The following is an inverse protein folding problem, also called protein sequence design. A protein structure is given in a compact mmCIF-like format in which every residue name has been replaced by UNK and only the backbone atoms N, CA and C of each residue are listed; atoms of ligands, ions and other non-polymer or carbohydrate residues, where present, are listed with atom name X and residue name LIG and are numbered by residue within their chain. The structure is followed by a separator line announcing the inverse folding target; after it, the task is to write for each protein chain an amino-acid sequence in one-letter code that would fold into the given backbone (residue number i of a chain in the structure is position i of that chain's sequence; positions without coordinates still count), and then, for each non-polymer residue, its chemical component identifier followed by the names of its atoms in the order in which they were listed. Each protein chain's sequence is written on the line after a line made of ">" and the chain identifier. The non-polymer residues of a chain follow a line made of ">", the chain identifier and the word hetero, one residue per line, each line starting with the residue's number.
data_IF_994937448581
#
_entry.id   IF_994937448581
#
_cell.length_a   1.000
_cell.length_b   1.000
_cell.length_c   1.000
_cell.angle_alpha   90.00
_cell.angle_beta   90.00
_cell.angle_gamma   90.00
#
_symmetry.space_group_name_H-M   'P 1'
#
loop_
_entity.id
_entity.type
_entity.pdbx_description
1 polymer ?
#
# COMPACT_ATOMS: atom_id res chain seq x y z
N UNK A 1 -17.80 23.19 4.10
CA UNK A 1 -17.48 22.37 4.81
C UNK A 1 -15.73 21.65 4.31
N UNK A 2 -14.95 21.91 5.12
CA UNK A 2 -13.81 20.58 4.66
C UNK A 2 -14.19 19.20 4.61
N UNK A 3 -14.25 18.69 3.36
CA UNK A 3 -14.47 17.38 3.53
C UNK A 3 -13.50 16.64 4.35
N UNK A 4 -13.66 15.53 5.13
CA UNK A 4 -12.95 15.15 5.82
C UNK A 4 -12.93 13.73 4.85
N UNK A 5 -11.89 13.88 4.26
CA UNK A 5 -11.52 12.93 3.13
C UNK A 5 -11.17 11.56 3.88
N UNK A 6 -11.87 10.52 3.68
CA UNK A 6 -11.47 9.38 4.81
C UNK A 6 -10.83 8.48 3.72
N UNK A 7 -10.06 7.46 4.27
CA UNK A 7 -9.56 6.36 3.72
C UNK A 7 -10.75 5.92 2.27
N UNK A 8 -10.79 5.46 1.34
CA UNK A 8 -11.83 4.90 0.70
C UNK A 8 -12.06 3.45 0.72
N UNK A 9 -13.48 2.97 0.93
CA UNK A 9 -13.99 1.60 1.44
C UNK A 9 -13.00 0.71 0.30
N UNK A 10 -11.97 -0.65 1.16
CA UNK A 10 -10.95 -1.42 1.06
C UNK A 10 -12.13 -1.85 -0.31
N UNK A 11 -13.30 -3.00 -0.08
CA UNK A 11 -14.25 -3.70 -0.77
C UNK A 11 -14.44 -2.43 -2.07
N UNK A 12 -14.86 -1.82 -1.76
CA UNK A 12 -15.30 -0.86 -3.06
C UNK A 12 -13.79 -0.60 -3.90
N UNK A 13 -12.83 -0.41 -3.19
CA UNK A 13 -10.92 -0.16 -4.39
C UNK A 13 -11.13 -1.53 -5.26
N UNK A 14 -11.07 -2.77 -4.01
CA UNK A 14 -10.43 -4.25 -4.65
C UNK A 14 -11.31 -4.58 -5.43
N UNK A 15 -12.84 -4.14 -5.70
CA UNK A 15 -14.14 -4.72 -6.56
C UNK A 15 -12.89 -3.73 -7.96
N UNK A 16 -12.80 -2.65 -7.66
CA UNK A 16 -12.89 -1.53 -9.00
C UNK A 16 -11.52 -2.52 -9.53
N UNK A 17 -10.26 -2.50 -8.93
CA UNK A 17 -9.28 -3.12 -9.32
C UNK A 17 -9.26 -4.45 -10.00
N UNK A 18 -10.21 -5.50 -9.62
CA UNK A 18 -10.61 -6.81 -10.18
C UNK A 18 -11.06 -6.20 -11.65
N UNK A 19 -12.00 -5.62 -11.85
CA UNK A 19 -13.34 -5.35 -13.04
C UNK A 19 -12.14 -4.67 -14.07
N UNK A 20 -11.19 -3.61 -13.28
CA UNK A 20 -10.02 -2.88 -14.18
C UNK A 20 -9.20 -4.19 -14.62
N UNK A 21 -9.30 -5.27 -13.93
CA UNK A 21 -8.18 -6.39 -14.57
C UNK A 21 -6.61 -5.96 -13.65
N UNK A 22 -6.28 -5.06 -12.93
CA UNK A 22 -5.65 -4.54 -12.14
C UNK A 22 -5.11 -5.79 -11.05
N UNK A 23 -3.68 -6.45 -11.66
CA UNK A 23 -3.00 -7.70 -10.35
C UNK A 23 -2.92 -7.33 -9.50
N UNK A 24 -3.81 -6.19 -8.44
CA UNK A 24 -3.03 -6.03 -7.08
C UNK A 24 -3.93 -5.67 -6.90
N UNK A 25 -4.51 -5.92 -4.85
CA UNK A 25 -5.71 -5.66 -3.95
C UNK A 25 -5.73 -4.42 -3.62
N UNK A 26 -6.37 -3.69 -3.32
CA UNK A 26 -6.52 -2.55 -2.38
C UNK A 26 -5.37 -2.23 -1.36
N UNK A 27 -4.90 -3.46 -0.60
CA UNK A 27 -3.99 -3.26 0.50
C UNK A 27 -2.79 -2.56 -0.63
N UNK A 28 -2.25 -3.77 -1.50
CA UNK A 28 -1.03 -3.56 -2.17
C UNK A 28 -0.95 -1.88 -3.08
N UNK A 29 -2.09 -2.07 -3.68
CA UNK A 29 -2.20 -0.73 -4.04
C UNK A 29 -1.76 0.51 -3.26
N UNK A 30 -2.55 0.30 -1.86
CA UNK A 30 -2.19 1.65 -0.83
C UNK A 30 -0.81 1.53 -0.70
N UNK A 31 -0.16 -0.08 -0.18
CA UNK A 31 1.34 0.18 -0.41
C UNK A 31 2.42 0.64 -1.34
N UNK A 32 1.83 0.98 -2.45
CA UNK A 32 2.90 0.92 -3.41
C UNK A 32 2.44 3.10 -3.44
N UNK A 33 0.78 3.21 -3.53
CA UNK A 33 0.92 4.99 -3.25
C UNK A 33 1.75 4.97 -2.03
N UNK A 34 1.86 4.95 -0.77
CA UNK A 34 2.57 5.47 0.29
C UNK A 34 4.17 5.01 -0.08
N UNK A 35 4.43 3.98 -0.32
CA UNK A 35 5.86 3.79 -1.13
C UNK A 35 6.92 5.21 -1.65
N UNK A 36 5.49 5.36 -2.61
CA UNK A 36 6.27 6.46 -3.76
C UNK A 36 5.83 7.29 -3.19
N UNK A 37 5.11 8.33 -2.46
CA UNK A 37 4.81 9.54 -1.59
C UNK A 37 6.36 9.38 -0.85
N UNK A 38 6.46 8.41 0.69
CA UNK A 38 7.20 8.49 1.28
C UNK A 38 8.64 8.60 0.62
N UNK A 39 8.65 7.89 -0.42
CA UNK A 39 10.14 7.79 -1.13
C UNK A 39 10.43 9.39 -1.87
N UNK A 40 9.65 10.29 -1.81
CA UNK A 40 9.42 12.02 -2.22
C UNK A 40 9.10 12.49 -3.81
N UNK A 41 7.94 10.97 -4.44
CA UNK A 41 7.40 11.00 -5.40
C UNK A 41 6.21 12.21 -5.39
N UNK A 42 6.09 13.37 -5.09
CA UNK A 42 4.86 14.22 -5.00
C UNK A 42 4.60 14.63 -5.83
N UNK A 43 4.67 15.02 -7.15
CA UNK A 43 4.10 15.19 -8.31
C UNK A 43 3.43 14.46 -9.21
N UNK A 44 2.57 14.96 -9.82
CA UNK A 44 1.94 13.98 -11.31
C UNK A 44 2.34 13.32 -11.61
N UNK A 45 3.88 12.74 -11.40
CA UNK A 45 4.53 10.88 -12.11
C UNK A 45 4.01 10.06 -11.29
N UNK A 46 3.71 10.37 -10.12
CA UNK A 46 3.04 9.36 -9.28
C UNK A 46 2.21 8.45 -10.09
N UNK A 47 1.12 8.73 -10.99
CA UNK A 47 0.14 8.41 -11.76
C UNK A 47 1.09 7.26 -12.90
N UNK A 48 1.73 8.18 -13.57
CA UNK A 48 2.94 7.46 -13.85
C UNK A 48 3.26 6.25 -14.50
N UNK A 49 4.45 6.48 -12.81
CA UNK A 49 5.09 5.47 -12.01
C UNK A 49 4.63 3.87 -11.70
N UNK A 50 2.78 4.66 -11.28
CA UNK A 50 1.74 3.23 -11.09
C UNK A 50 1.21 2.47 -12.09
N UNK A 51 1.03 3.06 -13.40
CA UNK A 51 1.35 2.42 -14.63
C UNK A 51 2.29 2.07 -15.01
N UNK A 52 2.81 2.09 -15.06
CA UNK A 52 4.43 1.73 -15.29
C UNK A 52 4.63 -0.16 -14.20
N UNK A 53 4.29 0.18 -13.27
CA UNK A 53 4.29 -1.27 -12.25
C UNK A 53 3.24 -2.02 -12.42
N UNK A 54 2.29 -1.33 -12.76
CA UNK A 54 0.96 -1.81 -12.85
C UNK A 54 0.10 -2.33 -13.80
N UNK A 55 0.39 -1.80 -14.92
CA UNK A 55 -0.90 -1.50 -15.89
C UNK A 55 0.01 -1.44 -17.15
N UNK A 56 1.48 -2.37 -17.14
CA UNK A 56 2.46 -2.02 -18.54
C UNK A 56 2.35 -0.51 -18.96
N UNK A 57 2.51 0.53 -18.21
CA UNK A 57 2.67 2.00 -19.21
C UNK A 57 1.73 2.41 -19.08
N UNK A 58 0.24 1.53 -19.96
CA UNK A 58 -0.59 2.25 -19.81
C UNK A 58 -1.70 2.68 -19.02
N UNK A 59 -2.31 3.73 -19.10
CA UNK A 59 -3.16 4.71 -18.33
C UNK A 59 -4.71 3.75 -17.92
N UNK A 60 -4.79 4.02 -16.83
CA UNK A 60 -6.26 3.45 -16.19
C UNK A 60 -7.26 4.09 -16.60
N UNK A 61 -8.40 3.48 -17.03
CA UNK A 61 -9.57 3.94 -17.30
C UNK A 61 -9.86 5.29 -15.82
N UNK A 62 -10.97 6.43 -16.25
CA UNK A 62 -10.84 7.31 -15.06
C UNK A 62 -11.90 7.11 -14.73
N UNK A 63 -12.39 5.69 -14.30
CA UNK A 63 -13.26 5.30 -13.22
C UNK A 63 -12.38 4.39 -12.11
N UNK A 64 -10.82 4.25 -12.63
CA UNK A 64 -10.00 3.87 -11.16
C UNK A 64 -9.54 5.11 -11.63
N UNK A 65 -9.01 5.81 -12.39
CA UNK A 65 -7.86 7.02 -11.84
C UNK A 65 -8.95 8.03 -10.64
N UNK A 66 -9.75 8.23 -10.68
CA UNK A 66 -10.57 8.75 -10.31
C UNK A 66 -10.33 8.42 -8.30
N UNK A 67 -10.35 7.02 -8.03
CA UNK A 67 -10.45 6.75 -6.54
C UNK A 67 -9.29 6.55 -6.31
N UNK A 68 -7.74 5.95 -7.18
CA UNK A 68 -6.71 6.44 -6.80
C UNK A 68 -6.16 7.49 -6.25
N UNK A 69 -6.68 8.62 -7.19
CA UNK A 69 -6.67 10.06 -7.05
C UNK A 69 -6.75 10.41 -5.60
N UNK A 70 -8.25 10.40 -5.52
CA UNK A 70 -8.52 10.37 -3.38
C UNK A 70 -7.51 9.34 -2.73
N UNK A 71 -7.57 8.08 -2.60
CA UNK A 71 -6.65 7.26 -1.89
C UNK A 71 -4.83 8.03 -2.01
N UNK A 72 -4.40 8.66 -2.94
CA UNK A 72 -3.45 9.19 -3.12
C UNK A 72 -3.30 10.88 -2.14
N UNK A 73 -4.08 11.15 -2.35
CA UNK A 73 -4.56 13.08 -1.98
C UNK A 73 -4.86 12.56 -0.07
N UNK A 74 -5.75 11.05 0.22
CA UNK A 74 -5.60 11.18 1.61
C UNK A 74 -4.59 10.49 2.33
N UNK A 75 -3.93 10.21 1.58
CA UNK A 75 -2.67 9.07 1.95
C UNK A 75 -1.38 10.53 2.05
N UNK A 76 -1.40 11.26 1.18
CA UNK A 76 -0.20 12.32 1.32
C UNK A 76 -0.35 13.04 2.89
N UNK A 77 -2.06 13.17 2.47
CA UNK A 77 -2.58 14.64 3.64
C UNK A 77 -2.52 13.50 5.12
N UNK A 78 -2.28 12.46 5.53
CA UNK A 78 -2.46 12.05 6.73
C UNK A 78 -1.13 11.45 7.07
N UNK A 79 -0.16 11.54 5.98
CA UNK A 79 1.39 11.29 6.55
C UNK A 79 1.65 12.74 6.81
N UNK A 80 1.41 13.63 6.09
CA UNK A 80 1.74 15.27 6.59
C UNK A 80 1.42 15.53 7.92
N UNK A 81 -0.28 14.79 8.79
CA UNK A 81 -0.64 15.50 9.74
C UNK A 81 -0.01 14.89 10.83
N UNK A 82 0.28 16.19 11.71
CA UNK A 82 0.64 15.92 13.35
C UNK A 82 -0.03 15.20 14.46
N UNK A 83 -1.06 14.94 13.82
CA UNK A 83 -2.34 13.58 14.52
C UNK A 83 -2.05 12.25 13.98
N UNK A 84 -0.93 11.85 14.11
CA UNK A 84 -0.59 10.37 13.02
C UNK A 84 -1.67 9.82 12.51
N UNK A 85 -2.72 10.30 12.15
CA UNK A 85 -3.85 9.53 11.49
C UNK A 85 -3.53 9.23 10.51
N UNK A 86 -2.43 8.48 10.21
CA UNK A 86 -2.02 7.31 8.99
C UNK A 86 -2.54 5.86 9.11
N UNK A 87 -2.88 5.52 8.21
CA UNK A 87 -3.73 4.26 8.81
C UNK A 87 -3.73 3.19 7.05
N UNK A 88 -3.10 1.86 7.34
CA UNK A 88 -3.29 1.07 6.46
C UNK A 88 -4.42 0.69 6.00
N UNK A 89 -5.01 0.62 4.55
CA UNK A 89 -5.58 0.10 3.90
C UNK A 89 -6.15 -1.72 4.03
N UNK A 90 -6.31 -2.16 5.00
CA UNK A 90 -6.10 -3.28 5.16
C UNK A 90 -7.60 -3.65 5.01
N UNK A 91 -8.20 -5.15 4.25
CA UNK A 91 -9.20 -5.49 4.60
C UNK A 91 -9.42 -5.76 6.13
N UNK A 92 -10.94 -5.53 6.74
CA UNK A 92 -12.10 -5.46 7.98
C UNK A 92 -12.34 -7.01 8.61
N UNK A 93 -11.83 -7.66 7.67
CA UNK A 93 -12.20 -9.25 7.92
C UNK A 93 -11.74 -9.92 8.95
N UNK A 94 -13.09 -10.38 9.90
CA UNK A 94 -12.78 -11.16 10.94
C UNK A 94 -10.64 -12.40 10.77
N UNK A 95 -10.64 -12.61 9.93
CA UNK A 95 -10.34 -13.91 9.77
C UNK A 95 -8.35 -13.39 9.84
N UNK A 96 -7.84 -13.43 10.46
CA UNK A 96 -6.40 -12.98 10.89
C UNK A 96 -5.15 -13.52 9.52
N UNK A 97 -5.37 -14.39 9.28
CA UNK A 97 -4.86 -14.69 8.31
C UNK A 97 -4.79 -13.83 7.20
N UNK A 98 -6.04 -13.58 6.41
CA UNK A 98 -6.12 -12.88 5.52
C UNK A 98 -5.50 -11.07 5.72
N UNK A 99 -5.80 -10.97 6.99
CA UNK A 99 -4.81 -9.63 7.74
C UNK A 99 -3.55 -9.53 7.46
N UNK A 100 -2.97 -11.10 7.68
CA UNK A 100 -1.38 -11.14 7.71
C UNK A 100 -0.89 -10.95 6.32
N UNK A 101 -2.39 -11.96 5.58
CA UNK A 101 -1.60 -11.96 3.83
C UNK A 101 -1.50 -10.12 3.13
N UNK A 102 -2.44 -9.51 3.46
CA UNK A 102 -3.14 -8.07 3.42
C UNK A 102 -1.59 -7.21 3.41
N UNK A 103 -1.31 -7.26 5.36
CA UNK A 103 -0.28 -6.41 5.90
C UNK A 103 1.14 -7.09 4.86
N UNK A 104 1.34 -8.04 4.28
CA UNK A 104 2.37 -8.51 3.60
C UNK A 104 2.73 -7.90 2.27
N UNK A 105 1.46 -7.95 1.76
CA UNK A 105 1.05 -7.44 -0.10
C UNK A 105 1.13 -5.98 0.20
N UNK A 106 1.14 -5.50 1.39
CA UNK A 106 0.74 -3.49 1.49
C UNK A 106 2.21 -3.74 1.81
N UNK A 107 2.79 -4.49 2.36
CA UNK A 107 4.67 -3.80 2.73
C UNK A 107 5.74 -4.30 1.59
N UNK A 108 5.14 -5.43 0.65
CA UNK A 108 5.94 -6.01 -0.72
C UNK A 108 6.32 -4.46 -1.50
N UNK A 109 4.54 -4.15 -1.48
CA UNK A 109 4.11 -2.76 -2.31
C UNK A 109 4.74 -1.76 -1.80
N UNK A 110 4.98 -1.05 -0.69
CA UNK A 110 5.28 0.17 -0.18
C UNK A 110 6.84 0.00 -0.24
N UNK A 111 7.87 -1.16 -0.43
CA UNK A 111 8.90 -1.58 -0.38
C UNK A 111 9.25 -0.94 -2.22
N UNK A 112 8.32 -1.77 -2.89
CA UNK A 112 8.57 -1.66 -4.43
C UNK A 112 8.48 -0.02 -4.78
N UNK A 113 7.77 0.66 -4.05
CA UNK A 113 7.38 2.44 -4.76
C UNK A 113 8.75 2.79 -4.05
N UNK A 114 8.92 2.81 -2.61
CA UNK A 114 10.34 3.58 -2.26
C UNK A 114 11.14 3.19 -2.78
N UNK A 115 11.40 1.43 -3.44
CA UNK A 115 12.62 1.56 -4.01
C UNK A 115 12.84 2.31 -5.03
N UNK A 116 11.56 2.33 -6.10
CA UNK A 116 12.00 3.39 -7.29
C UNK A 116 12.63 4.41 -7.16
N UNK A 117 11.74 4.85 -6.16
CA UNK A 117 12.22 6.84 -5.98
C UNK A 117 13.26 6.73 -5.35
N UNK A 118 13.77 5.47 -4.67
CA UNK A 118 15.53 5.78 -3.92
C UNK A 118 16.03 4.73 -4.04
N UNK A 119 16.84 4.93 -5.40
CA UNK A 119 17.42 3.33 -5.29
C UNK A 119 18.45 3.32 -4.70
N UNK A 120 19.24 4.30 -4.01
CA UNK A 120 20.22 4.38 -2.73
C UNK A 120 19.91 4.13 -2.04
N UNK A 121 18.63 4.03 -1.44
CA UNK A 121 18.06 3.73 0.03
C UNK A 121 18.61 3.01 1.43
N UNK A 122 19.46 2.09 0.59
CA UNK A 122 20.01 0.86 1.28
C UNK A 122 21.82 1.26 1.69
N UNK A 123 22.17 2.47 0.90
CA UNK A 123 23.27 2.96 1.41
C UNK A 123 23.25 3.80 2.78
N UNK A 124 22.04 4.29 3.10
CA UNK A 124 21.86 4.73 4.53
C UNK A 124 21.73 3.66 5.58
N UNK A 125 22.58 3.14 6.55
CA UNK A 125 22.71 2.53 7.62
C UNK A 125 21.63 2.24 8.50
N UNK A 126 20.84 3.25 8.52
CA UNK A 126 19.83 3.88 9.46
C UNK A 126 18.57 2.98 8.98
N UNK A 127 18.58 3.53 7.97
CA UNK A 127 17.18 2.45 6.96
C UNK A 127 17.63 1.30 6.26
N UNK A 128 18.98 0.73 6.50
CA UNK A 128 18.75 -0.58 5.98
C UNK A 128 18.10 -1.93 6.92
N UNK A 129 18.15 -1.17 8.23
CA UNK A 129 17.73 -2.54 9.35
C UNK A 129 16.20 -2.21 9.48
N UNK A 130 15.81 -1.10 8.78
CA UNK A 130 14.18 -0.63 8.97
C UNK A 130 13.95 -1.63 7.84
N UNK A 131 14.45 -1.15 6.34
CA UNK A 131 14.01 -2.64 5.44
C UNK A 131 14.01 -3.55 5.41
N UNK A 132 15.00 -4.29 6.44
CA UNK A 132 15.16 -5.80 6.47
C UNK A 132 14.00 -6.34 7.04
N UNK A 133 13.99 -5.40 8.08
CA UNK A 133 12.13 -5.51 9.23
C UNK A 133 11.24 -5.35 8.31
N UNK A 134 11.04 -4.45 7.52
CA UNK A 134 9.73 -4.36 6.52
C UNK A 134 9.84 -6.01 5.64
N UNK A 135 11.13 -5.99 5.11
CA UNK A 135 10.72 -7.32 4.31
C UNK A 135 10.40 -8.53 4.88
N UNK A 136 11.29 -8.43 6.19
CA UNK A 136 10.53 -9.81 6.98
C UNK A 136 9.13 -9.88 7.28
N UNK A 137 8.77 -8.90 7.36
CA UNK A 137 6.83 -8.33 7.27
C UNK A 137 6.22 -8.83 5.99
N UNK A 138 6.70 -8.52 4.75
CA UNK A 138 6.54 -8.84 3.73
C UNK A 138 6.46 -10.45 3.34
N UNK A 139 7.83 -11.27 4.18
CA UNK A 139 7.68 -12.45 4.08
C UNK A 139 6.63 -13.53 4.81
N UNK A 140 5.78 -13.09 5.81
CA UNK A 140 5.10 -13.73 6.29
C UNK A 140 4.18 -14.21 5.23
N UNK A 141 4.99 -16.07 5.38
CA UNK A 141 4.39 -16.74 4.49
C UNK A 141 3.05 -17.57 5.52
N UNK A 142 2.47 -17.37 5.71
CA UNK A 142 0.65 -17.94 6.60
C UNK A 142 1.04 -19.54 5.87
N UNK A 143 1.73 -20.58 6.52
CA UNK A 143 1.14 -21.66 6.52
C UNK A 143 -0.37 -22.10 7.10
N UNK A 144 -1.44 -22.77 6.03
CA UNK A 144 -2.92 -22.93 6.47
C UNK A 144 -2.93 -23.24 7.74
N UNK A 145 -2.23 -24.09 8.37
CA UNK A 145 -1.84 -25.01 9.62
C UNK A 145 -1.82 -24.33 10.73
N UNK A 146 -0.95 -23.34 10.56
CA UNK A 146 -0.51 -22.27 11.65
C UNK A 146 -1.60 -21.80 12.63
N UNK A 147 -1.74 -21.67 14.32
CA UNK A 147 -2.21 -21.41 15.21
C UNK A 147 -3.03 -19.74 15.19
N UNK A 148 -4.42 -20.02 14.55
CA UNK A 148 -4.86 -18.63 14.89
C UNK A 148 -4.75 -17.79 15.68
N UNK A 149 -4.80 -18.51 16.88
CA UNK A 149 -4.66 -17.63 18.30
C UNK A 149 -3.38 -16.81 18.48
N UNK A 150 -2.21 -18.01 17.99
CA UNK A 150 -0.81 -17.26 18.20
C UNK A 150 -0.77 -16.64 16.81
N UNK A 151 -1.14 -16.27 16.17
CA UNK A 151 -1.44 -15.24 14.76
C UNK A 151 -1.95 -13.47 15.22
N UNK A 152 -2.96 -13.68 16.14
CA UNK A 152 -3.45 -12.61 17.10
C UNK A 152 -2.36 -12.22 17.78
N UNK A 153 -1.88 -12.48 18.16
CA UNK A 153 -0.80 -12.09 19.48
C UNK A 153 0.95 -11.63 19.03
N UNK A 154 1.12 -11.89 17.27
CA UNK A 154 1.79 -11.17 16.50
C UNK A 154 1.65 -9.98 16.02
N UNK A 155 0.31 -10.14 15.24
CA UNK A 155 -0.11 -8.85 14.68
C UNK A 155 -0.44 -7.63 15.72
#
# INVERSE_FOLDING_TARGET
>A
MPIQKSLPNYQTLELLLQQQKVALTAAEMHGLITGLICGGNHDYNWKKSINELTNDGLAFSQILTNPLSELYDFTFASLDNNDFIFNLLLPENDKVSERADALAGWVNHFLLGLGVTQPKLMEKKELKEIVTDLRNIGMLGYDKNDDQNELEQAL
#
